data_IF_560662157252
#
_entry.id   IF_560662157252
#
_cell.length_a   1.000
_cell.length_b   1.000
_cell.length_c   1.000
_cell.angle_alpha   90.00
_cell.angle_beta   90.00
_cell.angle_gamma   90.00
#
_symmetry.space_group_name_H-M   'P 1'
#
loop_
_entity.id
_entity.type
_entity.pdbx_description
1 polymer ?
#
# COMPACT_ATOMS: atom_id res chain seq x y z
N UNK A 1 25.80 34.60 -9.38
CA UNK A 1 26.09 33.59 -8.11
C UNK A 1 24.60 33.00 -7.68
N UNK A 2 24.50 32.07 -7.23
CA UNK A 2 22.61 31.78 -6.49
C UNK A 2 23.09 31.27 -5.55
N UNK A 3 22.39 32.23 -4.80
CA UNK A 3 22.78 32.19 -3.20
C UNK A 3 21.96 30.85 -3.09
N UNK A 4 22.09 29.97 -2.30
CA UNK A 4 21.62 27.79 -2.44
C UNK A 4 22.24 27.98 -1.11
N UNK A 5 20.92 28.52 -0.31
CA UNK A 5 21.10 28.53 1.32
C UNK A 5 19.81 29.11 1.80
N UNK A 6 19.29 28.95 2.83
CA UNK A 6 18.64 29.42 3.76
C UNK A 6 19.09 30.83 4.69
N UNK A 7 18.64 32.07 4.21
CA UNK A 7 18.88 33.09 4.90
C UNK A 7 18.49 33.57 6.44
N UNK A 8 18.04 32.96 7.13
CA UNK A 8 17.27 32.65 8.16
C UNK A 8 18.61 31.84 9.13
N UNK A 9 19.32 30.90 8.84
CA UNK A 9 20.57 30.01 9.52
C UNK A 9 21.41 29.67 8.76
N UNK A 10 22.58 29.69 9.66
CA UNK A 10 23.55 29.16 9.43
C UNK A 10 23.84 28.14 8.79
N UNK A 11 25.07 27.74 7.58
CA UNK A 11 25.30 26.41 7.17
C UNK A 11 24.83 25.07 8.10
N UNK A 12 25.76 24.95 9.41
CA UNK A 12 25.55 24.25 10.14
C UNK A 12 24.42 23.82 11.16
N UNK A 13 23.59 24.90 11.23
CA UNK A 13 21.93 25.10 11.74
C UNK A 13 21.20 23.88 10.78
N UNK A 14 21.38 24.57 9.30
CA UNK A 14 20.51 23.86 8.28
C UNK A 14 21.05 21.97 8.34
N UNK A 15 22.10 22.23 8.14
CA UNK A 15 23.00 20.76 8.53
C UNK A 15 21.85 20.03 9.95
N UNK A 16 22.08 20.78 10.80
CA UNK A 16 20.97 19.81 12.43
C UNK A 16 19.73 19.45 11.42
N UNK A 17 19.17 20.80 11.24
CA UNK A 17 17.70 20.75 11.20
C UNK A 17 17.31 19.64 9.91
N UNK A 18 17.94 19.52 8.87
CA UNK A 18 18.17 18.70 7.70
C UNK A 18 17.91 17.64 8.20
N UNK A 19 19.11 17.02 9.33
CA UNK A 19 19.04 15.90 9.65
C UNK A 19 17.97 15.39 11.14
N UNK A 20 17.77 15.81 11.87
CA UNK A 20 16.28 16.13 12.49
C UNK A 20 15.26 15.61 11.81
N UNK A 21 15.12 16.22 10.68
CA UNK A 21 13.71 16.64 9.92
C UNK A 21 13.60 14.89 8.56
N UNK A 22 14.97 14.98 8.16
CA UNK A 22 15.36 13.28 7.45
C UNK A 22 14.63 12.03 7.96
N UNK A 23 14.88 12.12 9.12
CA UNK A 23 13.63 10.64 9.87
C UNK A 23 12.60 10.80 9.50
N UNK A 24 12.02 11.85 9.51
CA UNK A 24 10.48 11.93 9.34
C UNK A 24 10.23 11.36 7.98
N UNK A 25 10.94 11.87 6.91
CA UNK A 25 10.93 12.22 5.45
C UNK A 25 11.04 10.79 4.78
N UNK A 26 11.83 9.83 5.55
CA UNK A 26 12.35 8.88 4.81
C UNK A 26 11.60 7.55 5.19
N UNK A 27 10.97 7.62 6.82
CA UNK A 27 9.30 6.41 6.90
C UNK A 27 8.42 7.01 7.00
N UNK A 28 8.10 8.21 6.05
CA UNK A 28 6.80 8.71 5.39
C UNK A 28 6.08 7.74 4.43
N UNK A 29 5.81 6.56 5.39
CA UNK A 29 4.85 5.49 4.11
C UNK A 29 3.59 5.74 5.26
N UNK A 30 2.33 6.60 4.47
CA UNK A 30 1.04 6.68 4.89
C UNK A 30 0.70 5.79 5.71
N UNK A 31 0.35 5.80 6.82
CA UNK A 31 0.05 4.97 8.27
C UNK A 31 -1.71 3.96 7.74
N UNK A 32 -2.36 4.58 6.65
CA UNK A 32 -2.77 4.10 5.82
C UNK A 32 -3.20 4.69 4.39
N UNK A 33 -3.93 3.78 3.90
CA UNK A 33 -3.99 4.39 1.96
C UNK A 33 -5.14 5.38 2.26
N UNK A 34 -4.47 6.23 1.63
CA UNK A 34 -5.87 7.87 0.89
C UNK A 34 -6.64 7.19 0.43
N UNK A 35 -7.55 7.53 0.36
CA UNK A 35 -9.40 6.88 -0.01
C UNK A 35 -9.16 6.58 -1.41
N UNK A 36 -8.86 7.71 -2.15
CA UNK A 36 -8.52 7.79 -3.56
C UNK A 36 -6.78 6.87 -4.14
N UNK A 37 -6.69 6.25 -3.55
CA UNK A 37 -5.78 5.45 -3.74
C UNK A 37 -6.00 3.65 -3.55
N UNK A 38 -7.22 3.64 -2.67
CA UNK A 38 -7.67 2.30 -2.12
C UNK A 38 -7.63 1.37 -3.80
N UNK A 39 -7.25 0.05 -3.67
CA UNK A 39 -7.12 -0.92 -4.77
C UNK A 39 -8.65 -1.45 -5.18
N UNK A 40 -8.85 -1.44 -6.54
CA UNK A 40 -10.10 -1.79 -6.80
C UNK A 40 -10.40 -3.08 -6.08
N UNK A 41 -11.64 -3.18 -5.86
CA UNK A 41 -12.41 -4.14 -5.39
C UNK A 41 -12.26 -6.05 -5.83
N UNK A 42 -11.74 -6.51 -5.37
CA UNK A 42 -11.78 -7.82 -6.22
C UNK A 42 -12.98 -8.62 -6.41
N UNK A 43 -13.03 -9.23 -7.85
CA UNK A 43 -14.44 -9.46 -7.79
C UNK A 43 -14.81 -11.09 -6.97
N UNK A 44 -15.94 -11.05 -6.59
CA UNK A 44 -16.60 -11.85 -5.72
C UNK A 44 -17.74 -13.14 -6.33
N UNK A 45 -18.35 -13.83 -5.17
CA UNK A 45 -19.21 -14.36 -5.94
C UNK A 45 -20.74 -13.75 -6.72
N UNK A 46 -20.94 -12.69 -6.10
CA UNK A 46 -22.03 -11.76 -7.31
C UNK A 46 -21.80 -11.06 -8.03
N UNK A 47 -20.45 -11.09 -8.90
CA UNK A 47 -20.55 -10.77 -9.82
C UNK A 47 -20.27 -11.65 -11.28
N UNK A 48 -20.33 -11.26 -12.13
CA UNK A 48 -20.68 -11.95 -13.71
C UNK A 48 -19.21 -13.03 -14.05
N UNK A 49 -19.54 -13.79 -14.12
CA UNK A 49 -18.68 -15.12 -14.86
C UNK A 49 -17.52 -14.98 -15.79
N UNK A 50 -18.13 -13.80 -16.56
CA UNK A 50 -16.87 -13.35 -17.61
C UNK A 50 -15.83 -12.35 -16.74
N UNK A 51 -16.78 -11.68 -15.54
CA UNK A 51 -15.71 -10.70 -15.09
C UNK A 51 -14.24 -12.02 -13.75
N UNK A 52 -15.25 -12.94 -13.39
CA UNK A 52 -14.74 -13.97 -12.45
C UNK A 52 -13.32 -14.58 -13.46
N UNK A 53 -13.58 -15.36 -14.59
CA UNK A 53 -12.78 -15.48 -15.17
C UNK A 53 -11.36 -15.06 -15.86
N UNK A 54 -12.09 -13.18 -16.08
CA UNK A 54 -10.41 -12.49 -16.28
C UNK A 54 -9.90 -12.37 -15.25
N UNK A 55 -10.46 -12.10 -13.67
CA UNK A 55 -10.05 -12.06 -13.02
C UNK A 55 -8.99 -13.02 -12.37
N UNK A 56 -8.99 -14.51 -13.16
CA UNK A 56 -8.90 -15.28 -12.22
C UNK A 56 -8.92 -15.84 -11.09
N UNK A 57 -10.32 -15.70 -10.28
CA UNK A 57 -10.32 -15.99 -9.56
C UNK A 57 -11.93 -17.09 -9.26
N UNK A 58 -11.89 -17.55 -10.28
CA UNK A 58 -12.62 -18.96 -10.40
C UNK A 58 -12.10 -20.08 -10.33
N UNK A 59 -10.59 -20.41 -9.96
CA UNK A 59 -9.80 -21.20 -9.13
C UNK A 59 -9.67 -21.59 -7.98
N UNK A 60 -9.92 -20.77 -6.90
CA UNK A 60 -9.25 -20.79 -5.74
C UNK A 60 -10.65 -21.45 -4.81
N UNK A 61 -11.43 -21.26 -4.48
CA UNK A 61 -13.18 -21.64 -4.48
C UNK A 61 -13.04 -22.62 -4.48
N UNK A 62 -12.58 -23.40 -5.05
CA UNK A 62 -13.00 -25.13 -5.46
C UNK A 62 -12.05 -26.01 -4.77
N UNK A 63 -10.99 -25.22 -4.08
CA UNK A 63 -9.52 -26.13 -3.17
C UNK A 63 -10.00 -26.44 -1.61
N UNK A 64 -11.23 -25.65 -1.14
CA UNK A 64 -11.53 -25.39 0.13
C UNK A 64 -12.85 -26.54 0.32
N UNK A 65 -13.13 -27.33 -0.60
CA UNK A 65 -14.16 -28.37 0.01
C UNK A 65 -13.85 -29.23 -0.27
N UNK A 66 -13.17 -30.07 0.25
CA UNK A 66 -12.72 -31.40 0.55
C UNK A 66 -12.70 -31.85 1.87
N UNK A 67 -13.34 -32.80 2.40
CA UNK A 67 -14.90 -33.51 3.03
C UNK A 67 -15.52 -33.18 4.07
N UNK A 68 -16.42 -33.90 4.38
CA UNK A 68 -17.15 -33.92 5.67
C UNK A 68 -16.89 -35.30 6.01
N UNK A 69 -16.42 -35.68 7.11
CA UNK A 69 -16.81 -37.27 7.91
C UNK A 69 -16.43 -38.40 7.45
N UNK A 70 -15.71 -39.45 8.00
CA UNK A 70 -15.27 -40.33 7.84
C UNK A 70 -16.15 -41.35 9.66
N UNK A 71 -16.69 -41.80 9.14
CA UNK A 71 -16.83 -42.71 10.16
C UNK A 71 -16.72 -44.15 10.15
N UNK A 72 -16.09 -44.53 10.33
CA UNK A 72 -15.88 -46.58 10.77
C UNK A 72 -15.17 -46.84 11.74
#
# INVERSE_FOLDING_TARGET
MAERGNSTHGRRMDEEMKQETQNLTRNAVPDHVEEWRQPEPVADETDSVEVQDVMGVAQEAEASVIQPEGDD
#
